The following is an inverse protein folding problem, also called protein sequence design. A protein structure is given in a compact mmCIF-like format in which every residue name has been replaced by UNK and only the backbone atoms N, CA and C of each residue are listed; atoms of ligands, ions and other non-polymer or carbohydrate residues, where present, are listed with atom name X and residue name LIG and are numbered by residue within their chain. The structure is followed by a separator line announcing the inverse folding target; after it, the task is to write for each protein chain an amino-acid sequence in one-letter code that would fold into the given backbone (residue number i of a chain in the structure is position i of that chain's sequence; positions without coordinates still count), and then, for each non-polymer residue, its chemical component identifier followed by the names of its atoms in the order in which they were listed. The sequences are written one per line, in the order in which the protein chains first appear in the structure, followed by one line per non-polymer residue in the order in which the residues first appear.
data_IF_293594756573
#
_entry.id   IF_293594756573
#
_cell.length_a   1.000
_cell.length_b   1.000
_cell.length_c   1.000
_cell.angle_alpha   90.00
_cell.angle_beta   90.00
_cell.angle_gamma   90.00
#
_symmetry.space_group_name_H-M   'P 1'
#
loop_
_entity.id
_entity.type
_entity.pdbx_description
1 polymer ?
#
# COMPACT_ATOMS: atom_id res chain seq x y z
N UNK A 1 67.85 48.04 -28.37
CA UNK A 1 67.61 46.74 -27.01
C UNK A 1 66.31 47.26 -26.42
N UNK A 2 65.32 48.78 -26.88
CA UNK A 2 64.44 48.75 -26.76
C UNK A 2 62.99 47.99 -27.07
N UNK A 3 63.20 47.61 -28.50
CA UNK A 3 62.12 47.39 -29.29
C UNK A 3 61.76 45.84 -28.77
N UNK A 4 63.12 44.76 -27.92
CA UNK A 4 62.81 43.29 -28.03
C UNK A 4 61.56 43.31 -27.12
N UNK A 5 62.05 44.12 -26.01
CA UNK A 5 61.30 43.90 -24.24
C UNK A 5 59.88 44.48 -24.81
N UNK A 6 59.31 45.46 -25.43
CA UNK A 6 58.40 46.27 -26.02
C UNK A 6 56.78 44.67 -26.78
N UNK A 7 57.62 43.58 -27.45
CA UNK A 7 56.67 42.15 -28.29
C UNK A 7 56.70 41.32 -27.25
N UNK A 8 57.97 41.31 -26.24
CA UNK A 8 57.46 39.91 -25.15
C UNK A 8 56.38 40.75 -24.17
N UNK A 9 56.19 41.64 -23.74
CA UNK A 9 55.08 42.05 -23.02
C UNK A 9 53.82 41.77 -23.43
N UNK A 10 53.49 42.76 -24.93
CA UNK A 10 52.68 42.45 -25.51
C UNK A 10 52.01 40.73 -25.80
N UNK A 11 53.11 39.91 -25.90
CA UNK A 11 52.82 38.64 -26.00
C UNK A 11 52.07 37.63 -24.80
N UNK A 12 52.92 38.00 -23.94
CA UNK A 12 52.62 37.81 -22.41
C UNK A 12 50.85 38.42 -22.11
N UNK A 13 50.43 39.08 -22.10
CA UNK A 13 49.52 40.14 -22.10
C UNK A 13 48.31 39.56 -22.74
N UNK A 14 48.54 39.21 -24.02
CA UNK A 14 47.74 37.96 -24.79
C UNK A 14 47.37 36.49 -24.44
N UNK A 15 48.37 36.32 -23.99
CA UNK A 15 48.45 35.05 -23.68
C UNK A 15 47.55 34.81 -22.22
N UNK A 16 47.88 35.87 -21.24
CA UNK A 16 46.88 35.82 -20.01
C UNK A 16 45.67 36.46 -19.97
N UNK A 17 45.66 37.25 -21.03
CA UNK A 17 43.83 37.30 -21.43
C UNK A 17 43.24 36.46 -21.86
N UNK A 18 44.26 35.59 -22.69
CA UNK A 18 43.51 33.83 -23.86
C UNK A 18 42.98 33.66 -22.34
N UNK A 19 44.12 33.06 -21.50
CA UNK A 19 43.76 32.00 -20.71
C UNK A 19 42.52 32.37 -19.73
N UNK A 20 42.76 33.38 -19.01
CA UNK A 20 41.16 34.17 -18.29
C UNK A 20 40.16 34.07 -19.36
N UNK A 21 40.29 34.59 -20.46
CA UNK A 21 38.38 33.95 -21.16
C UNK A 21 37.95 32.96 -21.46
N UNK A 22 39.07 31.41 -21.37
CA UNK A 22 38.79 30.44 -21.76
C UNK A 22 38.58 30.05 -20.25
N UNK A 23 39.42 30.25 -19.20
CA UNK A 23 38.63 29.86 -18.12
C UNK A 23 37.33 30.34 -17.54
N UNK A 24 36.78 31.62 -18.03
CA UNK A 24 35.69 32.23 -17.48
C UNK A 24 34.76 31.34 -18.47
N UNK A 25 34.78 31.20 -20.10
CA UNK A 25 34.30 30.34 -20.93
C UNK A 25 34.12 28.81 -19.96
N UNK A 26 35.05 28.36 -19.57
CA UNK A 26 34.66 26.75 -19.06
C UNK A 26 34.29 27.22 -17.93
N UNK A 27 34.26 27.82 -16.55
CA UNK A 27 33.61 27.87 -16.22
C UNK A 27 31.73 28.53 -16.41
N UNK A 28 31.25 28.84 -17.36
CA UNK A 28 30.25 29.53 -17.49
C UNK A 28 29.63 27.92 -18.12
N UNK A 29 30.01 27.45 -18.90
CA UNK A 29 29.93 26.14 -19.69
C UNK A 29 29.49 24.91 -18.65
N UNK A 30 30.36 25.19 -17.26
CA UNK A 30 30.04 24.11 -16.68
C UNK A 30 28.57 24.48 -15.47
N UNK A 31 28.32 25.64 -15.24
CA UNK A 31 27.29 26.30 -14.49
C UNK A 31 26.45 25.95 -15.32
N UNK A 32 26.00 26.13 -16.70
CA UNK A 32 25.03 26.26 -17.35
C UNK A 32 24.92 24.46 -17.61
N UNK A 33 25.32 23.55 -17.80
CA UNK A 33 25.78 22.23 -17.44
C UNK A 33 25.07 21.39 -16.21
N UNK A 34 25.41 21.96 -14.94
CA UNK A 34 25.49 21.76 -13.47
C UNK A 34 23.91 22.38 -13.26
N UNK A 35 23.71 23.33 -13.94
CA UNK A 35 22.22 23.94 -13.55
C UNK A 35 21.38 23.39 -14.53
N UNK A 36 21.20 22.78 -15.55
CA UNK A 36 20.75 21.96 -16.56
C UNK A 36 20.23 20.56 -15.78
N UNK A 37 21.55 19.72 -15.10
CA UNK A 37 21.17 18.69 -14.77
C UNK A 37 20.63 18.81 -13.38
N UNK A 38 21.02 19.75 -12.52
CA UNK A 38 19.86 20.31 -11.59
C UNK A 38 18.69 20.37 -11.72
N UNK A 39 18.38 21.12 -12.95
CA UNK A 39 16.81 21.55 -12.95
C UNK A 39 16.05 19.99 -13.82
N UNK A 40 17.23 19.29 -14.67
CA UNK A 40 16.55 17.92 -15.36
C UNK A 40 16.13 16.88 -13.88
N UNK A 41 16.91 16.72 -13.37
CA UNK A 41 17.04 15.71 -11.55
C UNK A 41 15.54 16.73 -11.10
N UNK A 42 15.40 17.60 -10.52
CA UNK A 42 13.85 18.02 -10.01
C UNK A 42 12.65 17.99 -11.06
N UNK A 43 12.37 18.11 -12.16
CA UNK A 43 12.14 17.62 -13.40
C UNK A 43 11.39 16.51 -13.35
N UNK A 44 12.34 15.36 -13.65
CA UNK A 44 12.12 13.81 -12.86
C UNK A 44 11.43 13.40 -11.57
N UNK A 45 12.20 14.37 -10.53
CA UNK A 45 11.26 14.00 -9.16
C UNK A 45 10.13 14.20 -9.34
N UNK A 46 9.58 15.74 -10.10
CA UNK A 46 8.92 16.33 -9.74
C UNK A 46 7.49 15.54 -10.52
N UNK A 47 7.89 14.61 -11.91
CA UNK A 47 7.28 13.57 -12.96
C UNK A 47 6.68 12.50 -12.27
N UNK A 48 7.75 11.92 -11.53
CA UNK A 48 7.53 10.53 -10.81
C UNK A 48 7.02 10.78 -9.47
N UNK A 49 6.70 12.14 -9.12
CA UNK A 49 5.55 11.96 -7.74
C UNK A 49 4.33 12.24 -8.35
N UNK A 50 4.28 13.37 -9.74
CA UNK A 50 2.87 13.31 -10.26
C UNK A 50 2.31 11.99 -10.77
N UNK A 51 3.17 11.22 -11.17
CA UNK A 51 2.91 9.83 -11.79
C UNK A 51 2.32 8.57 -10.76
N UNK A 52 3.16 8.78 -9.95
CA UNK A 52 2.61 8.30 -9.15
C UNK A 52 1.37 8.67 -8.32
N UNK A 53 1.03 10.21 -7.56
CA UNK A 53 -0.24 10.43 -7.49
C UNK A 53 -1.15 10.52 -8.39
N UNK A 54 -0.82 10.49 -9.40
CA UNK A 54 -2.29 10.17 -10.51
C UNK A 54 -2.23 8.60 -10.69
N UNK A 55 -1.29 7.67 -10.17
CA UNK A 55 -1.77 6.38 -10.02
C UNK A 55 -2.74 5.74 -8.83
N UNK A 56 -1.80 6.64 -7.85
CA UNK A 56 -2.64 6.40 -6.61
C UNK A 56 -4.39 6.97 -6.48
N UNK A 57 -4.67 8.30 -7.44
CA UNK A 57 -5.61 8.43 -7.21
C UNK A 57 -6.77 7.99 -8.46
N UNK A 58 -6.69 7.19 -9.47
CA UNK A 58 -7.46 6.26 -10.12
C UNK A 58 -7.28 4.88 -9.58
N UNK A 59 -6.95 4.72 -8.58
CA UNK A 59 -7.28 3.47 -7.69
C UNK A 59 -8.74 3.82 -6.93
N UNK A 60 -9.68 2.67 -7.31
CA UNK A 60 -10.87 2.42 -6.37
C UNK A 60 -10.79 3.01 -4.99
N UNK A 61 -11.54 2.98 -4.40
CA UNK A 61 -11.24 3.29 -3.06
C UNK A 61 -11.77 1.92 -2.69
N UNK A 62 -10.75 1.31 -1.59
CA UNK A 62 -10.67 -0.28 -1.40
C UNK A 62 -11.82 -0.28 -0.45
N UNK A 63 -11.73 0.28 0.31
CA UNK A 63 -12.68 0.19 1.42
C UNK A 63 -14.46 0.84 0.86
N UNK A 64 -15.03 1.44 -0.36
CA UNK A 64 -16.07 1.34 -1.18
C UNK A 64 -17.13 0.16 -0.41
N UNK A 65 -18.39 0.30 -0.50
CA UNK A 65 -18.91 -0.48 -0.35
C UNK A 65 -19.65 -0.67 -1.61
N UNK A 66 -19.93 -2.11 -2.24
CA UNK A 66 -20.40 -2.40 -2.84
C UNK A 66 -22.13 -2.25 -2.59
N UNK A 67 -22.63 -0.83 -3.78
CA UNK A 67 -24.06 -0.23 -3.36
C UNK A 67 -24.70 -1.55 -3.79
N UNK A 68 -24.14 -2.01 -5.01
CA UNK A 68 -25.41 -3.60 -5.90
C UNK A 68 -25.57 -4.41 -4.70
N UNK A 69 -24.44 -4.55 -3.68
CA UNK A 69 -24.68 -5.75 -2.67
C UNK A 69 -26.06 -6.14 -2.08
N UNK A 70 -26.77 -6.89 -1.77
CA UNK A 70 -28.33 -7.30 -1.63
C UNK A 70 -27.84 -8.35 -0.50
N UNK A 71 -28.38 -7.14 0.83
CA UNK A 71 -28.55 -8.42 1.94
C UNK A 71 -29.54 -9.72 2.33
N UNK A 72 -30.52 -9.53 1.17
CA UNK A 72 -31.78 -10.40 1.34
C UNK A 72 -31.79 -11.52 0.11
N UNK A 73 -30.72 -11.19 -0.55
CA UNK A 73 -30.14 -13.05 -1.41
C UNK A 73 -30.10 -13.78 -0.55
N UNK A 74 -30.45 -14.99 -1.28
CA UNK A 74 -30.10 -16.59 -0.42
C UNK A 74 -28.44 -16.69 -0.32
N UNK A 75 -28.60 -17.69 0.94
CA UNK A 75 -27.32 -17.64 1.06
C UNK A 75 -25.88 -18.50 -0.28
N UNK A 76 -25.31 -17.70 -0.18
CA UNK A 76 -24.28 -18.39 -1.19
C UNK A 76 -22.70 -18.11 -0.75
N UNK A 77 -21.81 -19.18 -1.71
CA UNK A 77 -20.53 -18.45 -1.65
C UNK A 77 -20.37 -17.07 -2.23
N UNK A 78 -19.19 -16.17 -1.56
CA UNK A 78 -18.70 -15.12 -1.50
C UNK A 78 -17.16 -15.79 -2.25
N UNK A 79 -16.80 -15.85 -3.00
CA UNK A 79 -15.97 -15.98 -3.82
C UNK A 79 -14.94 -15.23 -4.20
N UNK A 80 -13.42 -14.69 -3.69
CA UNK A 80 -12.49 -13.73 -3.84
C UNK A 80 -11.32 -14.18 -3.68
N UNK A 81 -10.55 -13.84 -4.81
CA UNK A 81 -8.84 -13.87 -5.35
C UNK A 81 -8.20 -13.01 -5.21
N UNK A 82 -7.24 -13.41 -3.85
CA UNK A 82 -6.11 -12.28 -3.67
C UNK A 82 -4.78 -12.72 -4.05
N UNK A 83 -3.83 -11.73 -4.68
CA UNK A 83 -2.57 -11.77 -4.68
C UNK A 83 -2.03 -11.07 -3.54
N UNK A 84 -1.19 -11.29 -2.32
CA UNK A 84 -0.72 -10.30 -1.93
C UNK A 84 0.99 -10.40 -2.26
N UNK A 85 1.11 -9.15 -2.69
CA UNK A 85 2.74 -8.74 -2.50
C UNK A 85 2.94 -7.44 -1.90
N UNK A 86 4.19 -6.51 -2.57
CA UNK A 86 4.76 -5.69 -1.68
C UNK A 86 4.93 -4.85 -3.06
N UNK A 87 3.99 -3.56 -2.51
CA UNK A 87 4.42 -2.18 -3.81
C UNK A 87 4.52 -0.71 -2.52
N UNK A 88 4.92 0.41 -3.50
CA UNK A 88 5.42 1.71 -3.13
C UNK A 88 3.61 2.12 -3.10
N UNK A 89 3.26 2.48 -1.90
CA UNK A 89 1.98 3.33 -1.67
C UNK A 89 2.33 4.04 -1.41
N UNK A 90 1.08 5.49 -1.14
CA UNK A 90 1.46 6.87 -0.22
C UNK A 90 0.36 7.29 0.37
N UNK A 91 -0.28 6.33 1.00
CA UNK A 91 -1.53 7.02 1.70
C UNK A 91 -1.81 8.07 2.54
N UNK A 92 -0.91 8.62 3.19
CA UNK A 92 -1.14 9.68 3.87
C UNK A 92 -0.13 10.97 3.18
N UNK A 93 0.45 10.40 1.66
CA UNK A 93 1.46 11.55 0.87
C UNK A 93 3.13 10.84 0.62
N UNK A 94 3.16 10.40 1.98
CA UNK A 94 4.87 9.64 2.04
C UNK A 94 4.91 8.03 1.33
N UNK A 95 5.75 8.00 0.39
CA UNK A 95 5.74 7.06 -0.05
C UNK A 95 6.58 5.83 0.67
N UNK A 96 5.99 4.78 0.83
CA UNK A 96 6.93 3.58 1.35
C UNK A 96 6.29 2.24 1.08
N UNK A 97 7.26 1.36 0.90
CA UNK A 97 7.01 -0.12 0.62
C UNK A 97 6.06 -0.48 1.48
N UNK A 98 4.64 -0.86 1.04
CA UNK A 98 3.87 -1.83 1.67
C UNK A 98 3.27 -3.24 1.62
N UNK A 99 2.84 -4.14 1.94
CA UNK A 99 1.51 -4.89 1.21
C UNK A 99 0.42 -4.48 1.23
N UNK A 100 0.33 -5.52 -0.34
CA UNK A 100 -0.92 -4.78 -0.96
C UNK A 100 -1.96 -5.92 -1.54
N UNK A 101 -2.77 -5.83 -1.08
CA UNK A 101 -4.01 -6.94 -1.80
C UNK A 101 -4.93 -7.02 -3.13
N UNK A 102 -4.17 -7.33 -4.01
CA UNK A 102 -4.31 -6.73 -5.86
C UNK A 102 -4.06 -5.94 -6.20
N UNK A 103 -2.55 -5.28 -5.59
CA UNK A 103 -2.45 -3.81 -5.35
C UNK A 103 -3.02 -3.25 -4.76
N UNK A 104 -4.25 -3.46 -3.80
CA UNK A 104 -4.53 -2.10 -3.10
C UNK A 104 -3.83 -2.14 -1.70
N UNK A 105 -4.29 -1.04 -1.17
CA UNK A 105 -4.02 -0.77 0.42
C UNK A 105 -5.24 0.26 0.38
N UNK A 106 -6.26 -0.22 1.54
CA UNK A 106 -5.93 -1.09 2.55
C UNK A 106 -6.38 -2.06 1.38
N UNK A 107 -6.55 -3.22 2.11
CA UNK A 107 -6.97 -4.27 1.06
C UNK A 107 -8.59 -4.59 0.49
N UNK A 108 -9.23 -5.32 -0.35
CA UNK A 108 -10.37 -5.14 -0.37
C UNK A 108 -11.30 -5.81 0.18
N UNK A 109 -12.58 -4.78 0.76
CA UNK A 109 -13.36 -4.78 1.46
C UNK A 109 -14.52 -6.14 1.21
N UNK A 110 -14.38 -7.06 2.19
CA UNK A 110 -14.98 -8.35 2.22
C UNK A 110 -16.77 -7.69 2.65
N UNK A 111 -17.95 -7.90 1.85
CA UNK A 111 -19.20 -7.52 2.07
C UNK A 111 -19.74 -9.20 2.36
N UNK A 112 -20.40 -10.01 3.36
CA UNK A 112 -21.36 -11.16 3.23
C UNK A 112 -22.14 -10.59 4.09
N UNK A 113 -23.18 -11.54 4.31
CA UNK A 113 -24.51 -11.38 5.06
C UNK A 113 -24.73 -13.48 5.81
N UNK A 114 -25.76 -13.17 6.64
CA UNK A 114 -25.54 -14.50 7.26
C UNK A 114 -26.26 -15.61 6.77
N UNK A 115 -25.15 -16.60 6.78
CA UNK A 115 -25.57 -17.80 6.33
C UNK A 115 -24.49 -18.05 5.05
N UNK A 116 -23.78 -16.88 4.38
CA UNK A 116 -23.32 -17.30 3.51
C UNK A 116 -22.09 -18.17 3.52
N UNK A 117 -21.41 -18.31 2.59
CA UNK A 117 -19.74 -18.85 2.80
C UNK A 117 -18.67 -18.26 2.08
N UNK A 118 -17.59 -18.10 3.23
CA UNK A 118 -17.02 -16.99 2.62
C UNK A 118 -15.80 -18.03 2.15
N UNK A 119 -15.22 -17.58 0.80
CA UNK A 119 -13.95 -18.51 0.17
C UNK A 119 -13.07 -17.65 -0.01
N UNK A 120 -12.00 -17.21 -0.03
CA UNK A 120 -11.19 -16.46 -0.19
C UNK A 120 -9.83 -17.58 -0.58
N UNK A 121 -9.53 -16.89 -1.95
CA UNK A 121 -8.13 -18.33 -2.29
C UNK A 121 -6.57 -17.42 -2.03
N UNK A 122 -5.82 -17.33 -1.36
CA UNK A 122 -4.91 -16.51 -1.20
C UNK A 122 -3.32 -16.45 -1.82
N UNK A 123 -2.74 -16.12 -2.72
CA UNK A 123 -1.17 -16.49 -3.07
C UNK A 123 -0.13 -15.42 -2.50
N UNK A 124 0.67 -16.01 -2.29
CA UNK A 124 1.60 -15.29 -1.77
C UNK A 124 2.78 -15.26 -2.98
N UNK A 125 3.16 -13.86 -3.09
CA UNK A 125 3.17 -13.45 -4.30
C UNK A 125 4.74 -12.52 -3.55
N UNK A 126 5.13 -12.19 -2.54
CA UNK A 126 6.48 -11.65 -2.22
C UNK A 126 7.45 -11.96 -2.52
N UNK A 127 8.35 -12.11 -3.41
CA UNK A 127 10.01 -12.55 -3.74
C UNK A 127 10.71 -11.57 -3.14
N UNK A 128 12.09 -12.02 -3.46
CA UNK A 128 13.16 -11.08 -2.91
C UNK A 128 13.94 -10.06 -3.74
N UNK A 129 13.63 -10.35 -5.26
CA UNK A 129 14.04 -9.33 -6.06
C UNK A 129 12.82 -8.45 -6.62
N UNK A 130 12.11 -8.22 -5.85
CA UNK A 130 11.20 -6.85 -5.93
C UNK A 130 12.42 -5.93 -5.59
N UNK A 131 12.78 -5.66 -7.36
CA UNK A 131 13.61 -4.21 -7.22
C UNK A 131 12.93 -2.96 -7.07
N UNK A 132 12.63 -2.62 -5.99
CA UNK A 132 11.78 -1.17 -5.63
C UNK A 132 12.85 0.06 -6.03
N UNK A 133 12.18 0.55 -6.98
CA UNK A 133 13.29 1.69 -7.65
C UNK A 133 13.38 2.40 -6.40
N UNK A 134 14.52 2.97 -5.89
CA UNK A 134 14.85 3.44 -4.87
C UNK A 134 14.16 4.43 -4.50
N UNK A 135 13.74 4.58 -3.79
CA UNK A 135 12.68 5.82 -3.24
C UNK A 135 13.65 7.38 -3.57
N UNK A 136 13.36 8.35 -4.12
CA UNK A 136 14.14 9.50 -4.02
C UNK A 136 14.46 10.25 -2.47
N UNK A 137 14.44 9.42 -1.33
CA UNK A 137 14.50 9.69 0.13
C UNK A 137 15.10 8.35 0.91
N UNK A 138 16.36 8.07 0.47
CA UNK A 138 17.31 6.95 1.60
C UNK A 138 16.99 7.48 2.80
N UNK A 139 16.00 7.67 3.61
CA UNK A 139 15.68 6.75 5.45
C UNK A 139 16.64 5.82 5.20
N UNK A 140 17.88 6.08 5.53
CA UNK A 140 18.85 4.59 6.03
C UNK A 140 18.28 3.59 7.41
N UNK A 141 16.29 3.80 7.30
CA UNK A 141 15.78 2.96 7.85
C UNK A 141 15.77 1.86 7.74
N UNK A 142 15.97 1.43 6.59
CA UNK A 142 16.27 -0.05 6.10
C UNK A 142 16.04 -0.90 7.61
N UNK A 143 14.85 -1.35 7.25
CA UNK A 143 14.29 -1.87 8.84
C UNK A 143 14.63 -3.67 8.26
N UNK A 144 16.30 -3.46 8.94
CA UNK A 144 16.54 -5.07 8.56
C UNK A 144 15.49 -5.88 9.45
N UNK A 145 14.37 -6.38 8.51
CA UNK A 145 13.80 -7.46 9.00
C UNK A 145 14.45 -8.79 9.35
N UNK A 146 14.22 -9.67 10.50
CA UNK A 146 15.05 -10.56 10.72
C UNK A 146 14.87 -11.66 9.33
N UNK A 147 15.77 -12.07 8.63
CA UNK A 147 15.81 -12.78 7.56
C UNK A 147 14.57 -13.71 7.48
N UNK A 148 13.79 -13.91 6.74
CA UNK A 148 12.82 -15.30 6.56
C UNK A 148 11.41 -14.71 7.18
N UNK A 149 11.01 -13.88 7.82
CA UNK A 149 9.89 -13.61 8.43
C UNK A 149 8.84 -13.04 8.29
N UNK A 150 9.14 -11.65 7.39
CA UNK A 150 8.83 -10.72 6.60
C UNK A 150 7.88 -11.18 5.22
N UNK A 151 7.96 -12.09 4.48
CA UNK A 151 7.05 -12.73 3.70
C UNK A 151 6.39 -13.55 3.65
N UNK A 152 6.35 -14.15 4.70
CA UNK A 152 5.56 -15.33 5.25
C UNK A 152 4.48 -14.51 5.62
N UNK A 153 2.80 -14.89 5.71
CA UNK A 153 1.93 -14.38 6.27
C UNK A 153 0.61 -15.46 6.74
N UNK A 154 0.07 -15.42 7.48
CA UNK A 154 -2.15 -15.69 7.51
C UNK A 154 -2.13 -14.93 7.29
N UNK A 155 -3.53 -15.14 7.03
CA UNK A 155 -5.25 -14.08 7.24
C UNK A 155 -5.89 -14.40 8.41
N UNK A 156 -5.46 -13.95 9.48
CA UNK A 156 -6.92 -13.96 10.76
C UNK A 156 -8.33 -12.96 10.52
N UNK A 157 -9.22 -13.11 10.79
CA UNK A 157 -10.53 -12.77 10.35
C UNK A 157 -10.58 -12.79 11.42
N UNK A 158 -10.48 -11.14 11.71
CA UNK A 158 -10.56 -10.71 13.59
C UNK A 158 -12.35 -9.95 13.62
N UNK A 159 -12.68 -10.86 14.91
CA UNK A 159 -14.10 -10.71 15.36
C UNK A 159 -15.06 -11.73 15.19
N UNK A 160 -14.60 -12.38 13.89
CA UNK A 160 -15.32 -13.91 13.63
C UNK A 160 -15.29 -14.61 14.75
N UNK A 161 -16.81 -15.68 14.60
CA UNK A 161 -16.76 -16.49 16.03
C UNK A 161 -16.11 -17.99 15.09
N UNK A 162 -15.98 -17.80 13.25
CA UNK A 162 -15.23 -19.05 13.55
C UNK A 162 -15.68 -20.55 13.41
N UNK A 163 -16.82 -21.04 13.98
CA UNK A 163 -18.11 -21.64 14.70
C UNK A 163 -17.15 -22.94 13.45
N UNK A 164 -17.36 -23.84 13.87
CA UNK A 164 -16.95 -25.18 13.07
C UNK A 164 -15.58 -25.42 12.10
N UNK A 165 -15.03 -23.80 11.87
CA UNK A 165 -13.90 -23.47 10.90
C UNK A 165 -12.80 -23.45 11.76
N UNK A 166 -12.89 -23.78 13.01
CA UNK A 166 -11.65 -22.93 13.69
C UNK A 166 -9.77 -23.19 12.88
N UNK A 167 -9.95 -24.08 12.34
CA UNK A 167 -8.64 -24.32 11.36
C UNK A 167 -8.72 -23.43 10.30
N UNK A 168 -9.42 -22.26 10.07
CA UNK A 168 -9.33 -21.55 9.25
C UNK A 168 -9.37 -20.04 9.32
N UNK A 169 -9.10 -19.56 10.83
CA UNK A 169 -8.96 -18.59 11.45
C UNK A 169 -7.74 -17.78 11.59
N UNK A 170 -6.91 -18.53 11.12
CA UNK A 170 -5.47 -17.60 10.40
C UNK A 170 -5.10 -17.28 11.55
N UNK A 171 -4.74 -17.44 12.97
CA UNK A 171 -3.64 -17.29 13.95
C UNK A 171 -3.03 -18.02 13.73
N UNK A 172 -1.58 -17.57 13.28
CA UNK A 172 -0.15 -18.00 12.96
C UNK A 172 0.32 -18.61 13.88
N UNK A 173 0.72 -20.11 13.94
CA UNK A 173 1.59 -20.48 14.54
C UNK A 173 0.29 -21.58 16.40
N UNK A 174 -1.11 -20.84 15.67
CA UNK A 174 -2.43 -21.57 16.86
C UNK A 174 -3.18 -22.45 15.78
N UNK A 175 -3.67 -21.72 15.42
CA UNK A 175 -4.67 -22.35 14.25
C UNK A 175 -4.23 -22.60 12.61
N UNK A 176 -3.18 -21.79 12.58
CA UNK A 176 -2.65 -22.21 10.66
C UNK A 176 -1.16 -22.08 11.06
N UNK A 177 -0.80 -22.15 9.66
CA UNK A 177 0.73 -22.07 9.57
C UNK A 177 0.98 -21.01 8.66
N UNK A 178 1.97 -20.04 8.46
CA UNK A 178 2.23 -18.99 7.77
C UNK A 178 2.47 -19.45 6.09
N UNK A 179 1.87 -18.54 5.24
CA UNK A 179 2.27 -19.07 3.85
C UNK A 179 3.17 -18.77 3.50
N UNK A 180 3.88 -19.49 2.89
CA UNK A 180 4.93 -18.83 2.42
C UNK A 180 5.10 -18.69 0.73
N UNK A 181 6.31 -17.26 0.66
CA UNK A 181 6.81 -16.77 -0.99
C UNK A 181 6.03 -18.46 -1.74
N UNK A 182 5.50 -17.91 -2.82
CA UNK A 182 4.65 -18.89 -4.15
C UNK A 182 3.72 -19.74 -3.76
N UNK A 183 3.41 -19.51 -2.70
CA UNK A 183 2.74 -20.80 -2.22
C UNK A 183 1.36 -20.27 -2.27
N UNK A 184 0.18 -20.91 -2.10
CA UNK A 184 -1.35 -20.57 -2.23
C UNK A 184 -2.13 -21.38 -0.91
N UNK A 185 -3.54 -20.85 -0.77
CA UNK A 185 -4.04 -21.21 0.60
C UNK A 185 -5.80 -21.03 0.12
N UNK A 186 -6.48 -21.71 0.53
CA UNK A 186 -8.26 -21.15 0.64
C UNK A 186 -8.33 -21.35 1.71
N UNK A 187 -8.75 -19.99 2.27
CA UNK A 187 -9.92 -19.78 3.30
C UNK A 187 -11.15 -20.12 2.95
N UNK A 188 -12.16 -21.06 3.82
CA UNK A 188 -13.34 -21.15 3.97
C UNK A 188 -14.34 -21.39 5.20
N UNK A 189 -15.12 -20.55 5.32
CA UNK A 189 -16.11 -20.21 6.42
C UNK A 189 -17.12 -19.93 6.61
N UNK A 190 -18.65 -20.08 7.25
CA UNK A 190 -19.66 -19.81 7.14
C UNK A 190 -19.60 -18.71 7.83
N UNK A 191 -20.16 -17.71 7.91
CA UNK A 191 -21.33 -16.14 8.65
C UNK A 191 -22.06 -16.59 9.33
N UNK A 192 -22.12 -16.75 10.70
CA UNK A 192 -23.03 -16.47 11.63
C UNK A 192 -23.60 -15.37 12.12
N UNK A 193 -25.32 -15.77 12.88
CA UNK A 193 -25.79 -14.88 12.75
C UNK A 193 -24.97 -13.35 14.16
N UNK A 194 -24.21 -14.35 15.12
CA UNK A 194 -23.27 -14.04 16.02
C UNK A 194 -22.22 -12.83 15.24
N UNK A 195 -21.93 -13.00 14.20
CA UNK A 195 -21.02 -12.47 13.45
C UNK A 195 -21.37 -11.23 12.80
N UNK A 196 -22.73 -10.83 12.89
CA UNK A 196 -23.33 -9.44 12.22
C UNK A 196 -22.34 -8.26 12.70
N UNK A 197 -22.17 -7.19 12.17
CA UNK A 197 -21.16 -6.61 12.39
C UNK A 197 -19.96 -6.05 11.24
N UNK A 198 -19.39 -5.08 11.99
CA UNK A 198 -18.53 -4.34 11.12
C UNK A 198 -17.21 -5.39 11.78
N UNK A 199 -15.78 -5.93 11.42
CA UNK A 199 -14.86 -6.74 11.53
C UNK A 199 -13.67 -6.48 10.47
N UNK A 200 -12.98 -6.85 10.62
CA UNK A 200 -11.57 -6.72 9.52
C UNK A 200 -10.73 -7.86 9.67
N UNK A 201 -9.83 -8.05 8.79
CA UNK A 201 -9.44 -9.16 8.53
C UNK A 201 -7.98 -8.65 8.29
N UNK A 202 -6.79 -9.12 8.96
CA UNK A 202 -5.26 -8.77 8.65
C UNK A 202 -4.72 -10.04 8.55
N UNK A 203 -2.65 -9.56 8.83
CA UNK A 203 -2.06 -10.69 8.75
C UNK A 203 -1.58 -10.76 9.94
N UNK A 204 -1.57 -11.93 10.41
CA UNK A 204 -1.19 -12.41 12.08
C UNK A 204 0.58 -12.73 12.58
N UNK A 205 1.28 -12.52 11.45
CA UNK A 205 2.48 -12.90 11.49
C UNK A 205 3.64 -11.34 11.26
N UNK A 206 4.08 -11.32 12.58
CA UNK A 206 5.14 -10.33 12.51
C UNK A 206 4.33 -9.07 12.73
N UNK A 207 5.17 -7.74 11.87
CA UNK A 207 4.63 -6.71 11.99
C UNK A 207 3.78 -6.48 10.61
N UNK A 208 3.74 -7.55 9.68
CA UNK A 208 2.85 -7.25 8.14
C UNK A 208 1.49 -6.37 8.21
N UNK A 209 0.87 -6.69 9.62
CA UNK A 209 -0.23 -5.79 9.36
C UNK A 209 -0.22 -4.29 9.55
N UNK A 210 0.76 -3.90 10.15
CA UNK A 210 1.33 -2.49 10.08
C UNK A 210 1.84 -1.84 8.92
N UNK A 211 2.68 -2.96 8.69
CA UNK A 211 2.55 -2.37 7.10
C UNK A 211 1.73 -2.83 6.24
N UNK A 212 0.74 -3.39 6.38
CA UNK A 212 -0.72 -2.77 5.54
C UNK A 212 -1.32 -3.87 5.29
N UNK A 213 -1.06 -5.11 5.58
CA UNK A 213 -1.84 -6.37 4.99
C UNK A 213 -2.54 -6.61 6.47
N UNK A 214 -3.92 -5.79 5.38
CA UNK A 214 -5.18 -5.70 6.15
C UNK A 214 -6.91 -4.83 5.45
N UNK A 215 -7.77 -5.61 5.91
CA UNK A 215 -9.19 -4.87 5.23
C UNK A 215 -10.07 -4.44 5.95
N UNK A 216 -11.30 -4.45 5.77
CA UNK A 216 -12.63 -4.64 6.03
C UNK A 216 -13.47 -5.63 5.81
N UNK A 217 -13.96 -6.21 6.76
CA UNK A 217 -15.13 -7.34 6.63
C UNK A 217 -16.64 -7.11 7.39
N UNK A 218 -17.17 -6.63 6.51
CA UNK A 218 -18.94 -6.19 6.34
C UNK A 218 -19.84 -7.51 6.82
N UNK A 219 -19.82 -7.59 7.62
CA UNK A 219 -21.09 -8.98 7.73
C UNK A 219 -22.50 -8.21 8.17
N UNK A 220 -23.35 -8.15 6.91
CA UNK A 220 -25.05 -7.46 7.09
C UNK A 220 -25.94 -8.88 7.86
N UNK A 221 -27.44 -8.15 8.18
CA UNK A 221 -27.90 -8.69 8.84
C UNK A 221 -28.76 -8.70 7.83
N UNK A 222 -29.71 -10.02 7.41
CA UNK A 222 -30.47 -10.60 7.48
C UNK A 222 -32.31 -9.19 7.30
N UNK A 223 -33.45 -9.17 7.04
CA UNK A 223 -34.13 -8.54 7.09
C UNK A 223 -35.15 -8.64 8.16
N UNK A 224 -35.04 -10.58 8.66
CA UNK A 224 -36.25 -10.89 9.95
C UNK A 224 -34.49 -10.71 10.92
N UNK A 225 -33.63 -10.83 10.72
CA UNK A 225 -32.46 -10.14 12.05
C UNK A 225 -32.55 -8.92 12.28
N UNK A 226 -32.67 -7.98 10.93
CA UNK A 226 -32.70 -6.84 11.30
C UNK A 226 -33.95 -5.99 11.88
N UNK A 227 -35.46 -6.72 11.97
CA UNK A 227 -36.12 -6.54 12.51
C UNK A 227 -36.05 -6.78 14.18
N UNK A 228 -35.65 -7.67 14.57
CA UNK A 228 -34.88 -7.84 16.17
C UNK A 228 -33.79 -7.44 16.57
N UNK A 229 -32.96 -6.31 15.68
CA UNK A 229 -32.26 -5.85 16.24
C UNK A 229 -32.74 -4.10 16.48
N UNK A 230 -33.59 -3.80 15.31
CA UNK A 230 -34.08 -2.52 15.87
C UNK A 230 -35.24 -2.77 16.92
N UNK A 231 -35.92 -3.78 17.29
CA UNK A 231 -36.76 -3.73 18.47
C UNK A 231 -35.97 -3.47 19.92
N UNK A 232 -34.56 -3.75 19.91
CA UNK A 232 -33.71 -4.06 21.22
C UNK A 232 -32.77 -2.53 20.94
N UNK A 233 -33.03 -1.67 19.10
CA UNK A 233 -31.81 -0.57 19.32
C UNK A 233 -32.64 0.25 19.99
N UNK A 234 -32.57 1.37 20.40
CA UNK A 234 -32.90 3.05 20.62
C UNK A 234 -33.33 3.13 19.08
N UNK A 235 -34.88 3.90 19.03
CA UNK A 235 -35.24 4.55 18.00
C UNK A 235 -34.71 5.25 17.19
N UNK A 236 -33.62 6.28 17.87
CA UNK A 236 -33.03 6.83 16.95
C UNK A 236 -31.74 6.41 16.35
N UNK A 237 -31.45 5.19 16.72
CA UNK A 237 -30.58 4.08 16.51
C UNK A 237 -30.70 3.18 14.99
N UNK A 238 -32.02 3.53 14.51
CA UNK A 238 -32.79 2.25 13.26
C UNK A 238 -32.66 3.23 12.16
N UNK A 239 -32.78 3.90 11.58
CA UNK A 239 -32.63 4.47 10.97
C UNK A 239 -31.75 5.35 10.32
N UNK A 240 -31.20 5.00 9.08
CA UNK A 240 -29.64 5.59 8.23
C UNK A 240 -30.21 5.95 6.55
N UNK A 241 -29.93 6.44 5.92
CA UNK A 241 -29.99 6.73 4.73
C UNK A 241 -28.81 6.24 4.03
N UNK A 242 -27.67 6.07 4.48
CA UNK A 242 -26.46 5.30 3.70
C UNK A 242 -25.05 4.77 4.64
N UNK A 243 -24.49 4.12 4.26
CA UNK A 243 -23.28 3.32 5.15
C UNK A 243 -22.26 3.44 4.84
N UNK A 244 -21.68 3.64 5.23
CA UNK A 244 -19.67 3.79 5.22
C UNK A 244 -18.95 3.28 6.04
N UNK A 245 -18.25 2.47 5.35
CA UNK A 245 -16.71 1.61 6.06
C UNK A 245 -16.06 2.85 6.17
N UNK A 246 -15.66 2.89 7.61
CA UNK A 246 -13.83 3.49 8.50
C UNK A 246 -13.73 2.83 8.85
N UNK A 247 -12.20 3.05 8.62
CA UNK A 247 -11.18 2.27 9.53
C UNK A 247 -10.25 3.27 10.37
N UNK A 248 -9.63 3.31 11.06
CA UNK A 248 -9.06 4.38 12.47
C UNK A 248 -8.02 2.79 12.95
N UNK A 249 -6.51 3.93 11.96
CA UNK A 249 -5.44 3.34 12.86
C UNK A 249 -4.77 3.92 12.37
N UNK A 250 -3.59 3.19 13.63
CA UNK A 250 -1.76 4.39 13.20
C UNK A 250 -1.47 3.92 11.93
N UNK A 251 -0.66 4.86 11.55
CA UNK A 251 -0.06 4.45 10.21
C UNK A 251 1.41 4.95 10.26
N UNK A 252 3.16 4.08 10.34
CA UNK A 252 3.99 4.14 11.10
C UNK A 252 4.76 4.21 9.66
N UNK A 253 5.83 5.11 9.93
CA UNK A 253 7.15 5.24 9.22
C UNK A 253 8.54 5.06 9.14
#
# INVERSE_FOLDING_TARGET
MVAAIVWSTRRWMLYVVGLGLFGLFTCLVWMDVTLQQTLQHTWDESWSALRVYTALKQQSDPMALDASFNPNEAPRERVYDWTVDRRIQAPDGVPRLMYTINGKFPGPTIQATVGDTVVVHVRNHIWDDYQVPEPPITSKLDHVHPEGTDRKFAIHWHGLSMRGTQVMDGAAAFTSCPLKPGNETTYRFVVHPEDVGTHWYHSHVGTSRADGLWGMLIVHAREDERKVLKERAPAHETHWDEEVAIAVGDHFH
#
